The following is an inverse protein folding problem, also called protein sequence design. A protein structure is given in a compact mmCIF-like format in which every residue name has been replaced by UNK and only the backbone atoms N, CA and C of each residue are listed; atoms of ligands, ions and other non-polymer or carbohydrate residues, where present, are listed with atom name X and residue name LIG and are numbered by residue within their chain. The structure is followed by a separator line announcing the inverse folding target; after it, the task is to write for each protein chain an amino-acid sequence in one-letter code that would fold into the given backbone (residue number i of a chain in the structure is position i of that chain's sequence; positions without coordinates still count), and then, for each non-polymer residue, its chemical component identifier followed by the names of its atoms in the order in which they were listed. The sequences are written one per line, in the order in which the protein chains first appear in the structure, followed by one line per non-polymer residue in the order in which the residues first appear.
data_IF_533875400547
#
_entry.id   IF_533875400547
#
_cell.length_a   1.000
_cell.length_b   1.000
_cell.length_c   1.000
_cell.angle_alpha   90.00
_cell.angle_beta   90.00
_cell.angle_gamma   90.00
#
_symmetry.space_group_name_H-M   'P 1'
#
loop_
_entity.id
_entity.type
_entity.pdbx_description
1 polymer ?
#
# COMPACT_ATOMS: atom_id res chain seq x y z
N UNK A 1 -11.79 -17.34 -8.69
CA UNK A 1 -11.74 -17.36 -10.13
C UNK A 1 -9.71 -16.63 -10.64
N UNK A 2 -9.42 -17.21 -11.91
CA UNK A 2 -8.20 -16.97 -12.48
C UNK A 2 -8.07 -17.12 -13.48
N UNK A 3 -7.49 -15.47 -14.32
CA UNK A 3 -7.75 -15.36 -15.75
C UNK A 3 -5.75 -15.14 -15.83
N UNK A 4 -5.20 -15.84 -16.84
CA UNK A 4 -3.57 -15.02 -17.32
C UNK A 4 -4.02 -14.87 -19.04
N UNK A 5 -3.06 -13.83 -19.21
CA UNK A 5 -3.02 -13.75 -20.16
C UNK A 5 -1.54 -13.21 -20.89
N UNK A 6 -0.80 -13.58 -21.60
CA UNK A 6 0.65 -13.31 -22.01
C UNK A 6 0.46 -13.00 -23.61
N UNK A 7 1.27 -11.97 -23.98
CA UNK A 7 1.17 -11.90 -25.41
C UNK A 7 2.78 -11.22 -25.65
N UNK A 8 3.57 -11.94 -25.97
CA UNK A 8 4.87 -11.39 -26.80
C UNK A 8 5.44 -10.86 -28.15
N UNK A 9 4.93 -9.61 -27.52
CA UNK A 9 5.51 -8.36 -29.35
C UNK A 9 7.02 -9.08 -30.22
N UNK A 10 7.85 -9.22 -29.59
CA UNK A 10 8.97 -9.85 -29.89
C UNK A 10 9.76 -10.66 -28.89
N UNK A 11 11.03 -11.17 -29.12
CA UNK A 11 11.80 -12.36 -28.16
C UNK A 11 12.24 -11.29 -26.64
N UNK A 12 12.31 -9.89 -27.13
CA UNK A 12 12.46 -8.72 -26.11
C UNK A 12 11.86 -8.05 -25.22
N UNK A 13 10.50 -8.34 -26.10
CA UNK A 13 9.28 -7.77 -25.33
C UNK A 13 7.58 -8.06 -25.37
N UNK A 14 7.05 -8.08 -24.07
CA UNK A 14 6.02 -8.91 -23.67
C UNK A 14 5.13 -7.80 -22.89
N UNK A 15 3.73 -8.54 -22.67
CA UNK A 15 2.77 -7.97 -21.53
C UNK A 15 2.43 -9.40 -20.76
N UNK A 16 2.09 -9.32 -19.40
CA UNK A 16 1.40 -9.91 -18.79
C UNK A 16 0.53 -9.71 -18.09
N UNK A 17 -0.52 -10.48 -18.04
CA UNK A 17 -1.79 -9.89 -17.29
C UNK A 17 -2.35 -10.92 -16.25
N UNK A 18 -1.92 -10.73 -15.13
CA UNK A 18 -2.90 -12.21 -13.95
C UNK A 18 -3.69 -11.46 -13.22
N UNK A 19 -4.92 -12.20 -13.01
CA UNK A 19 -5.83 -12.08 -12.45
C UNK A 19 -6.02 -13.09 -11.62
N UNK A 20 -6.55 -12.77 -9.78
CA UNK A 20 -7.37 -13.82 -9.43
C UNK A 20 -8.04 -13.16 -8.21
N UNK A 21 -9.36 -13.78 -8.25
CA UNK A 21 -10.59 -13.62 -7.49
C UNK A 21 -10.48 -14.68 -5.98
N UNK A 22 -10.60 -14.61 -5.13
CA UNK A 22 -10.44 -15.57 -3.85
C UNK A 22 -11.56 -15.11 -2.73
N UNK A 23 -12.42 -15.98 -2.38
CA UNK A 23 -13.33 -15.52 -1.15
C UNK A 23 -12.49 -15.77 0.15
N UNK A 24 -12.25 -14.90 1.12
CA UNK A 24 -12.36 -14.77 2.26
C UNK A 24 -13.14 -15.17 3.80
N UNK A 25 -13.10 -16.10 4.42
CA UNK A 25 -14.01 -16.75 5.06
C UNK A 25 -13.38 -15.34 6.45
N UNK A 26 -15.02 -15.28 7.36
CA UNK A 26 -14.42 -14.47 8.71
C UNK A 26 -13.42 -15.38 9.90
N UNK A 27 -12.71 -14.54 10.29
CA UNK A 27 -12.00 -15.42 11.15
C UNK A 27 -12.56 -15.94 12.48
N UNK A 28 -12.27 -16.96 13.22
CA UNK A 28 -13.01 -17.16 14.76
C UNK A 28 -13.43 -16.23 15.53
N UNK A 29 -12.36 -14.90 15.61
CA UNK A 29 -12.67 -14.02 16.63
C UNK A 29 -13.74 -13.09 15.61
N UNK A 30 -13.41 -12.39 14.29
CA UNK A 30 -14.41 -11.69 13.81
C UNK A 30 -15.83 -12.11 14.15
N UNK A 31 -16.00 -13.58 14.19
CA UNK A 31 -17.86 -14.06 13.94
C UNK A 31 -18.08 -14.02 15.73
N UNK A 32 -17.44 -14.73 16.42
CA UNK A 32 -17.80 -14.81 17.91
C UNK A 32 -18.61 -13.77 19.17
N UNK A 33 -19.68 -13.84 19.10
CA UNK A 33 -20.66 -12.60 19.77
C UNK A 33 -20.28 -12.24 21.15
N UNK A 34 -19.33 -12.39 21.67
CA UNK A 34 -18.92 -12.09 22.75
C UNK A 34 -17.28 -11.77 22.96
N UNK A 35 -17.04 -11.36 24.51
CA UNK A 35 -15.66 -10.18 24.30
C UNK A 35 -14.88 -11.84 24.89
N UNK A 36 -14.00 -12.35 24.02
CA UNK A 36 -12.91 -12.98 23.78
C UNK A 36 -11.80 -11.84 24.58
N UNK A 37 -11.65 -10.66 25.12
CA UNK A 37 -10.41 -9.96 25.72
C UNK A 37 -10.25 -10.25 27.05
N UNK A 38 -8.81 -10.62 27.54
CA UNK A 38 -8.05 -10.27 28.95
C UNK A 38 -8.20 -9.46 29.89
N UNK A 39 -8.19 -8.21 28.65
CA UNK A 39 -7.85 -6.89 29.80
C UNK A 39 -9.44 -6.32 29.12
N UNK A 40 -10.11 -5.57 30.47
CA UNK A 40 -11.47 -5.48 30.74
C UNK A 40 -11.44 -3.38 29.87
N UNK A 41 -10.47 -2.90 29.44
CA UNK A 41 -10.50 -1.80 28.68
C UNK A 41 -10.16 -1.81 27.35
N UNK A 42 -9.87 -3.24 26.60
CA UNK A 42 -9.26 -3.37 25.44
C UNK A 42 -10.43 -4.60 24.98
N UNK A 43 -11.28 -4.48 25.05
CA UNK A 43 -12.27 -5.59 24.07
C UNK A 43 -12.81 -5.74 23.05
N UNK A 44 -12.97 -7.05 22.68
CA UNK A 44 -13.18 -7.51 21.14
C UNK A 44 -14.33 -7.94 21.10
N UNK A 45 -15.57 -8.41 20.45
CA UNK A 45 -16.61 -8.58 19.90
C UNK A 45 -16.90 -8.54 18.40
N UNK A 46 -16.70 -9.74 18.50
CA UNK A 46 -17.38 -10.65 17.00
C UNK A 46 -18.69 -10.62 16.47
N UNK A 47 -18.96 -10.60 15.04
CA UNK A 47 -20.27 -10.71 14.63
C UNK A 47 -21.05 -11.69 14.00
N UNK A 48 -21.43 -12.89 14.79
CA UNK A 48 -21.97 -13.92 14.07
C UNK A 48 -22.70 -13.96 12.38
N UNK A 49 -22.93 -12.52 12.29
CA UNK A 49 -23.62 -12.35 10.79
C UNK A 49 -23.01 -11.92 9.90
N UNK A 50 -21.61 -12.07 9.97
CA UNK A 50 -20.38 -11.70 9.10
C UNK A 50 -20.99 -12.58 8.05
N UNK A 51 -20.44 -11.85 6.47
CA UNK A 51 -20.61 -12.67 4.88
C UNK A 51 -18.93 -12.78 4.96
N UNK A 52 -18.58 -13.73 4.02
CA UNK A 52 -17.46 -13.65 3.48
C UNK A 52 -17.06 -12.67 2.86
N UNK A 53 -15.87 -12.20 2.39
CA UNK A 53 -15.02 -11.15 1.92
C UNK A 53 -14.56 -11.81 0.42
N UNK A 54 -14.86 -10.71 -0.71
CA UNK A 54 -14.17 -11.47 -1.94
C UNK A 54 -12.77 -10.32 -2.70
N UNK A 55 -11.81 -11.29 -2.47
CA UNK A 55 -10.77 -10.00 -3.10
C UNK A 55 -10.25 -10.52 -4.45
N UNK A 56 -10.59 -9.36 -5.02
CA UNK A 56 -9.65 -9.46 -6.88
C UNK A 56 -8.29 -8.72 -6.68
N UNK A 57 -7.41 -9.72 -7.33
CA UNK A 57 -6.31 -9.01 -7.83
C UNK A 57 -5.86 -8.99 -8.54
N UNK A 58 -5.88 -8.11 -9.54
CA UNK A 58 -4.91 -8.23 -10.95
C UNK A 58 -3.56 -7.16 -11.16
N UNK A 59 -2.57 -7.94 -11.68
CA UNK A 59 -0.97 -7.83 -11.71
C UNK A 59 -1.12 -7.78 -13.44
N UNK A 60 -0.65 -6.13 -13.84
CA UNK A 60 -0.17 -5.84 -15.06
C UNK A 60 1.11 -5.95 -15.19
N UNK A 61 1.82 -6.71 -15.99
CA UNK A 61 3.39 -6.11 -16.34
C UNK A 61 3.98 -6.08 -17.70
N UNK A 62 4.55 -4.73 -18.16
CA UNK A 62 5.00 -4.81 -19.69
C UNK A 62 6.36 -4.45 -19.47
N UNK A 63 7.32 -5.60 -20.52
CA UNK A 63 9.05 -5.23 -20.54
C UNK A 63 8.64 -5.04 -21.86
N UNK A 64 10.45 -4.66 -21.91
CA UNK A 64 11.01 -4.45 -23.24
C UNK A 64 11.84 -3.83 -23.09
N UNK A 65 13.34 -4.73 -23.14
CA UNK A 65 14.53 -4.60 -23.34
C UNK A 65 15.57 -5.47 -24.34
N UNK A 66 15.86 -4.23 -24.77
CA UNK A 66 17.34 -4.24 -25.58
C UNK A 66 18.27 -4.00 -25.27
N UNK A 67 19.15 -4.80 -24.61
CA UNK A 67 20.95 -4.79 -23.87
C UNK A 67 21.58 -4.39 -24.90
N UNK A 68 21.17 -5.02 -25.97
CA UNK A 68 22.59 -4.58 -27.45
C UNK A 68 22.11 -2.97 -27.56
N UNK A 69 21.24 -2.66 -27.50
CA UNK A 69 20.97 -0.77 -27.72
C UNK A 69 20.99 -0.31 -26.51
N UNK A 70 21.40 -0.54 -25.15
CA UNK A 70 21.33 -0.07 -23.76
C UNK A 70 19.63 0.55 -23.30
N UNK A 71 18.77 -0.07 -24.33
CA UNK A 71 17.36 0.32 -23.99
C UNK A 71 16.86 -0.61 -23.27
N UNK A 72 16.09 0.00 -21.77
CA UNK A 72 15.44 -1.03 -20.94
C UNK A 72 13.90 0.05 -20.81
N UNK A 73 12.96 -1.05 -21.00
CA UNK A 73 12.02 -0.09 -20.42
C UNK A 73 11.13 -1.18 -19.35
N UNK A 74 10.46 -1.12 -17.84
CA UNK A 74 9.44 -2.15 -17.88
C UNK A 74 8.24 -1.07 -17.07
N UNK A 75 6.94 -1.29 -17.22
CA UNK A 75 6.34 -0.87 -16.23
C UNK A 75 5.26 -1.97 -15.48
N UNK A 76 4.68 -1.99 -14.47
CA UNK A 76 3.26 -2.44 -13.72
C UNK A 76 2.47 -1.76 -13.36
N UNK A 77 1.41 -2.47 -13.16
CA UNK A 77 0.32 -1.86 -12.00
C UNK A 77 -0.23 -3.61 -11.84
N UNK A 78 -0.46 -2.94 -10.24
CA UNK A 78 -0.96 -3.87 -9.38
C UNK A 78 -2.14 -3.47 -8.98
N UNK A 79 -3.35 -3.65 -9.26
CA UNK A 79 -4.71 -3.63 -8.45
C UNK A 79 -5.58 -4.57 -7.30
N UNK A 80 -5.95 -4.25 -6.12
CA UNK A 80 -6.88 -4.65 -5.43
C UNK A 80 -8.04 -4.30 -4.81
N UNK A 81 -8.99 -5.23 -5.15
CA UNK A 81 -10.63 -4.60 -4.81
C UNK A 81 -10.88 -5.95 -3.60
N UNK A 82 -11.67 -5.28 -2.92
CA UNK A 82 -12.20 -6.32 -1.80
C UNK A 82 -13.93 -5.76 -2.18
N UNK A 83 -14.98 -6.57 -2.45
CA UNK A 83 -16.08 -7.04 -2.14
C UNK A 83 -16.43 -7.21 -0.79
N UNK A 84 -17.91 -6.92 -0.19
CA UNK A 84 -18.14 -6.83 0.60
C UNK A 84 -17.24 -7.45 2.27
N UNK A 85 -16.53 -6.23 2.06
CA UNK A 85 -15.12 -6.02 3.13
C UNK A 85 -15.10 -6.07 4.50
N UNK A 86 -15.17 -7.21 5.27
CA UNK A 86 -14.77 -7.15 6.79
C UNK A 86 -13.97 -6.10 7.34
N UNK A 87 -14.60 -4.98 7.63
CA UNK A 87 -14.07 -3.22 8.26
C UNK A 87 -14.30 -4.00 9.59
N UNK A 88 -13.19 -2.98 10.15
CA UNK A 88 -13.73 -2.75 12.30
C UNK A 88 -14.50 -1.74 12.45
N UNK A 89 -15.21 -1.25 13.09
CA UNK A 89 -15.85 -0.60 14.03
C UNK A 89 -15.34 -0.42 15.07
N UNK A 90 -14.24 1.11 15.19
CA UNK A 90 -13.49 1.16 16.71
C UNK A 90 -14.39 2.00 17.27
N UNK A 91 -14.81 1.50 18.53
CA UNK A 91 -15.39 2.42 19.80
C UNK A 91 -14.57 2.69 20.54
N UNK A 92 -15.26 3.96 21.37
CA UNK A 92 -14.06 4.39 22.21
C UNK A 92 -15.20 5.30 23.27
N UNK A 93 -15.82 4.41 24.43
CA UNK A 93 -16.41 5.46 25.59
C UNK A 93 -16.34 5.29 26.68
N UNK A 94 -16.67 5.82 27.47
CA UNK A 94 -16.28 5.32 29.28
C UNK A 94 -17.34 4.73 29.76
N UNK A 95 -16.92 3.76 30.27
CA UNK A 95 -17.72 2.51 31.51
C UNK A 95 -17.36 2.67 32.47
N UNK A 96 -18.14 2.47 33.62
CA UNK A 96 -18.40 2.61 35.21
C UNK A 96 -17.41 1.12 35.15
N UNK A 97 -16.42 0.75 35.45
CA UNK A 97 -15.26 -0.36 35.71
C UNK A 97 -15.13 -0.81 37.49
N UNK A 98 -16.01 -1.53 38.42
CA UNK A 98 -15.08 -2.45 39.39
C UNK A 98 -13.92 -2.59 39.14
N UNK A 99 -13.28 -2.36 40.13
CA UNK A 99 -12.01 -2.71 40.22
C UNK A 99 -11.94 -3.61 41.55
N UNK A 100 -11.53 -5.12 41.36
CA UNK A 100 -11.96 -6.22 41.73
C UNK A 100 -10.66 -6.37 43.23
N UNK A 101 -9.71 -5.89 43.43
CA UNK A 101 -8.77 -5.46 43.93
C UNK A 101 -9.10 -4.43 45.40
N UNK A 102 -9.91 -3.64 44.67
CA UNK A 102 -10.18 -2.65 45.73
C UNK A 102 -11.68 -2.53 46.00
N UNK A 103 -12.74 -2.52 44.94
CA UNK A 103 -14.50 -2.53 45.07
C UNK A 103 -14.67 -1.43 45.09
N UNK A 104 -13.42 -0.62 44.32
CA UNK A 104 -13.88 0.38 43.61
C UNK A 104 -14.32 0.97 41.99
N UNK A 105 -15.43 1.29 41.98
CA UNK A 105 -16.18 1.94 40.49
C UNK A 105 -15.75 3.33 40.11
N UNK A 106 -15.05 2.81 38.65
CA UNK A 106 -14.39 4.49 38.37
C UNK A 106 -14.51 4.43 37.06
N UNK A 107 -14.66 5.64 36.22
CA UNK A 107 -15.24 5.88 34.61
C UNK A 107 -14.07 5.33 34.15
N UNK A 108 -13.62 4.74 33.65
CA UNK A 108 -12.62 4.34 32.49
C UNK A 108 -12.80 4.46 31.29
N UNK A 109 -11.89 4.51 30.12
CA UNK A 109 -12.23 4.95 28.76
C UNK A 109 -12.04 3.35 28.48
N UNK A 110 -13.31 2.64 27.80
CA UNK A 110 -12.88 1.57 27.19
C UNK A 110 -12.78 1.67 25.62
N UNK A 111 -11.91 0.75 25.32
CA UNK A 111 -11.87 0.22 23.39
C UNK A 111 -12.14 -0.81 23.34
N UNK A 112 -13.32 -0.57 22.31
CA UNK A 112 -14.15 -1.57 21.61
C UNK A 112 -13.51 -1.85 20.26
N UNK A 113 -13.82 -3.03 19.76
CA UNK A 113 -13.11 -3.73 18.27
C UNK A 113 -14.64 -4.49 18.02
N UNK A 114 -15.87 -3.78 17.20
CA UNK A 114 -16.57 -4.94 16.67
C UNK A 114 -16.06 -5.19 14.62
N UNK A 115 -16.75 -5.63 14.14
CA UNK A 115 -16.55 -6.26 13.25
C UNK A 115 -18.02 -6.04 12.04
N UNK A 116 -17.72 -5.53 11.02
CA UNK A 116 -19.23 -4.89 10.08
C UNK A 116 -18.48 -5.83 8.56
N UNK A 117 -19.47 -5.64 8.03
CA UNK A 117 -19.53 -5.95 6.25
C UNK A 117 -19.77 -4.88 5.92
N UNK A 118 -19.46 -4.07 5.03
CA UNK A 118 -19.11 -2.81 4.05
C UNK A 118 -19.17 -3.55 2.76
N UNK A 119 -20.62 -3.42 2.35
CA UNK A 119 -21.29 -3.56 1.20
C UNK A 119 -20.92 -2.60 -0.18
N UNK A 120 -21.48 -1.21 0.83
CA UNK A 120 -21.73 -0.20 -0.19
C UNK A 120 -20.53 0.90 -0.95
N UNK A 121 -19.59 0.47 -0.54
CA UNK A 121 -18.65 0.80 -0.63
C UNK A 121 -16.92 0.32 -0.52
N UNK A 122 -16.42 0.01 -1.65
CA UNK A 122 -15.49 -1.20 -1.91
C UNK A 122 -13.94 -0.43 -1.66
N UNK A 123 -13.37 -0.91 -0.55
CA UNK A 123 -11.66 -0.26 -0.41
C UNK A 123 -10.92 -1.31 -1.62
N UNK A 124 -10.23 -0.61 -1.68
CA UNK A 124 -9.01 -1.22 -3.24
C UNK A 124 -7.74 -0.07 -3.28
N UNK A 125 -6.67 -0.83 -3.65
CA UNK A 125 -5.51 -0.05 -3.58
C UNK A 125 -4.99 -0.54 -5.41
N UNK A 126 -4.07 0.47 -5.95
CA UNK A 126 -3.51 0.76 -6.93
C UNK A 126 -2.17 0.70 -6.64
N UNK A 127 -0.85 0.16 -7.10
CA UNK A 127 0.51 0.45 -6.90
C UNK A 127 0.84 0.41 -8.89
N UNK A 128 1.54 1.24 -9.13
CA UNK A 128 2.17 1.27 -10.52
C UNK A 128 3.61 2.03 -10.42
N UNK A 129 4.26 1.30 -11.15
CA UNK A 129 5.83 1.66 -11.34
C UNK A 129 6.17 2.07 -12.87
N UNK A 130 6.99 2.41 -13.20
CA UNK A 130 7.76 2.00 -14.90
C UNK A 130 9.30 2.94 -14.23
N UNK A 131 10.21 2.02 -15.45
CA UNK A 131 11.52 1.98 -15.25
C UNK A 131 11.97 2.50 -17.20
N UNK A 132 12.42 3.53 -17.57
CA UNK A 132 12.78 3.39 -18.42
C UNK A 132 14.65 3.83 -18.58
N UNK A 133 15.38 3.18 -19.33
CA UNK A 133 16.76 3.39 -19.02
C UNK A 133 17.20 3.59 -20.55
N UNK A 134 18.20 4.42 -20.92
CA UNK A 134 18.80 4.65 -22.14
C UNK A 134 20.45 4.99 -22.00
N UNK A 135 21.05 4.18 -22.53
CA UNK A 135 22.88 4.15 -22.75
C UNK A 135 23.40 4.32 -24.08
N UNK A 136 24.24 5.75 -23.94
CA UNK A 136 24.88 6.21 -24.59
C UNK A 136 26.26 6.10 -24.52
N UNK A 137 27.14 5.99 -25.94
CA UNK A 137 28.07 6.05 -26.00
C UNK A 137 29.34 4.77 -25.19
N UNK A 138 28.68 3.68 -25.37
CA UNK A 138 28.92 2.13 -25.13
C UNK A 138 28.85 2.14 -23.82
N UNK A 139 27.79 2.75 -23.31
CA UNK A 139 27.23 2.77 -21.87
C UNK A 139 27.88 3.87 -20.80
N UNK A 140 28.90 4.43 -21.62
CA UNK A 140 29.51 6.19 -21.17
C UNK A 140 28.33 6.45 -20.19
N UNK A 141 27.00 7.35 -20.92
CA UNK A 141 26.40 8.21 -19.94
C UNK A 141 25.08 6.99 -20.09
N UNK A 142 24.00 6.68 -19.18
CA UNK A 142 23.00 6.10 -18.92
C UNK A 142 22.03 7.47 -18.20
N UNK A 143 20.94 7.63 -18.88
CA UNK A 143 19.99 8.04 -17.95
C UNK A 143 18.83 7.61 -17.83
N UNK A 144 18.53 7.40 -16.83
CA UNK A 144 16.93 6.44 -16.21
C UNK A 144 16.00 7.66 -15.74
N UNK A 145 14.74 7.52 -15.96
CA UNK A 145 13.80 8.06 -15.71
C UNK A 145 12.52 6.96 -15.01
N UNK A 146 12.23 6.81 -13.85
CA UNK A 146 11.97 5.95 -13.47
C UNK A 146 10.10 7.02 -12.64
N UNK A 147 9.10 5.92 -12.00
CA UNK A 147 8.19 6.94 -11.75
C UNK A 147 7.04 5.85 -11.40
N UNK A 148 5.82 6.47 -10.48
CA UNK A 148 4.74 5.65 -9.63
C UNK A 148 3.67 6.32 -9.56
N UNK A 149 2.35 5.64 -9.57
CA UNK A 149 1.56 6.08 -7.97
C UNK A 149 1.25 5.34 -7.69
N UNK A 150 0.23 5.21 -6.01
CA UNK A 150 -0.14 4.30 -5.71
C UNK A 150 -0.88 4.90 -4.41
N UNK A 151 -2.42 4.94 -4.91
CA UNK A 151 -3.10 4.80 -4.44
C UNK A 151 -3.88 4.00 -3.43
N UNK A 152 -4.12 4.23 -2.38
CA UNK A 152 -5.01 3.68 -1.10
C UNK A 152 -6.07 4.34 -0.55
N UNK A 153 -7.84 3.67 -1.06
CA UNK A 153 -8.55 3.88 -0.16
C UNK A 153 -9.12 2.61 0.55
N UNK A 154 -8.41 3.38 2.63
CA UNK A 154 -9.34 2.35 3.14
C UNK A 154 -10.73 2.93 3.85
N UNK A 155 -11.34 1.85 4.06
CA UNK A 155 -12.83 2.14 5.25
C UNK A 155 -12.80 1.58 6.57
N UNK A 156 -12.84 2.10 7.35
CA UNK A 156 -13.28 1.68 8.94
C UNK A 156 -14.36 2.96 9.08
N UNK A 157 -14.87 1.81 10.09
CA UNK A 157 -15.95 2.65 10.85
C UNK A 157 -15.38 2.85 12.17
N UNK A 158 -15.90 4.25 12.93
CA UNK A 158 -16.04 4.80 14.50
C UNK A 158 -17.23 4.89 14.95
N UNK A 159 -17.04 4.47 16.41
CA UNK A 159 -18.13 5.66 17.56
C UNK A 159 -17.48 5.65 18.67
N UNK A 160 -18.23 7.08 19.61
CA UNK A 160 -18.06 7.19 20.96
C UNK A 160 -19.16 6.68 21.87
N UNK A 161 -20.01 6.06 21.29
CA UNK A 161 -21.42 5.39 22.23
C UNK A 161 -21.27 4.03 22.35
N UNK A 162 -21.29 3.51 23.57
CA UNK A 162 -21.18 2.55 23.93
C UNK A 162 -22.18 1.30 23.23
N UNK A 163 -23.68 2.30 23.31
CA UNK A 163 -24.45 1.14 22.22
C UNK A 163 -24.86 1.29 20.91
N UNK A 164 -24.19 1.58 19.67
CA UNK A 164 -23.80 2.31 18.67
C UNK A 164 -23.61 1.16 17.73
N UNK A 165 -23.79 0.03 17.02
CA UNK A 165 -23.09 -1.03 16.38
C UNK A 165 -23.01 -0.78 14.94
N UNK A 166 -23.25 0.47 14.49
CA UNK A 166 -23.25 0.94 13.32
C UNK A 166 -22.12 1.90 12.95
N UNK A 167 -21.58 3.02 13.77
CA UNK A 167 -20.29 3.46 13.76
C UNK A 167 -20.70 4.59 12.84
N UNK A 168 -19.98 5.71 12.68
CA UNK A 168 -19.64 6.84 11.60
C UNK A 168 -18.52 5.88 10.78
N UNK A 169 -18.87 6.12 9.36
CA UNK A 169 -18.23 5.67 8.72
C UNK A 169 -16.81 6.58 8.28
N UNK A 170 -15.43 6.38 8.35
CA UNK A 170 -14.68 6.78 7.92
C UNK A 170 -13.76 5.92 6.38
N UNK A 171 -13.75 7.01 5.60
CA UNK A 171 -12.86 6.61 4.39
C UNK A 171 -11.27 7.51 4.24
N UNK A 172 -10.55 6.64 4.55
CA UNK A 172 -9.41 7.01 4.45
C UNK A 172 -8.34 7.21 2.74
N UNK A 173 -8.17 7.88 2.07
CA UNK A 173 -7.43 8.16 0.65
C UNK A 173 -6.13 8.29 0.86
N UNK A 174 -5.08 7.79 0.24
CA UNK A 174 -3.55 8.56 -0.21
C UNK A 174 -3.03 7.91 -1.15
N UNK A 175 -3.00 9.13 -1.85
CA UNK A 175 -2.16 9.14 -3.24
C UNK A 175 -0.47 8.78 -2.80
N UNK A 176 0.00 8.56 -3.19
CA UNK A 176 1.51 8.51 -3.22
C UNK A 176 2.30 8.65 -5.00
N UNK A 177 2.31 9.89 -5.18
CA UNK A 177 3.23 10.00 -6.71
C UNK A 177 4.65 9.78 -6.81
N UNK A 178 5.82 9.22 -7.10
CA UNK A 178 6.86 9.28 -7.08
C UNK A 178 7.63 9.66 -8.65
N UNK A 179 8.12 10.49 -8.41
CA UNK A 179 9.22 10.38 -10.26
C UNK A 179 10.58 10.62 -9.94
N UNK A 180 11.33 10.48 -10.19
CA UNK A 180 12.65 10.25 -10.25
C UNK A 180 13.96 9.98 -11.79
N UNK A 181 14.87 10.86 -11.58
CA UNK A 181 15.49 10.85 -12.67
C UNK A 181 17.12 10.94 -12.26
N UNK A 182 17.70 9.86 -12.87
CA UNK A 182 19.11 9.76 -12.50
C UNK A 182 20.05 9.60 -13.16
N UNK A 183 21.35 10.14 -13.65
CA UNK A 183 22.08 9.96 -15.32
C UNK A 183 23.67 9.54 -14.17
N UNK A 184 23.83 8.49 -14.81
CA UNK A 184 25.39 7.63 -14.41
C UNK A 184 26.39 8.41 -15.91
N UNK A 185 27.19 8.79 -14.70
CA UNK A 185 28.40 9.10 -15.80
C UNK A 185 29.78 8.32 -15.97
N UNK A 186 30.00 7.27 -16.63
CA UNK A 186 31.14 6.16 -16.32
C UNK A 186 31.98 6.27 -17.63
N UNK A 187 33.05 7.01 -17.61
CA UNK A 187 34.14 7.51 -18.76
C UNK A 187 35.36 6.41 -19.31
N UNK A 188 35.31 5.68 -17.65
CA UNK A 188 36.21 4.84 -17.53
C UNK A 188 36.15 3.48 -16.00
N UNK A 189 36.78 2.72 -16.28
CA UNK A 189 36.92 1.98 -14.83
C UNK A 189 37.22 2.52 -13.79
N UNK A 190 37.83 3.45 -13.62
CA UNK A 190 38.33 4.62 -12.95
C UNK A 190 36.99 5.47 -12.09
N UNK A 191 36.30 6.29 -12.68
CA UNK A 191 35.37 6.85 -12.17
C UNK A 191 34.00 6.64 -12.71
N UNK A 192 33.09 7.03 -12.01
CA UNK A 192 31.81 6.75 -11.75
C UNK A 192 30.71 7.89 -10.97
N UNK A 193 30.11 8.06 -11.92
CA UNK A 193 29.39 9.60 -11.07
C UNK A 193 27.74 9.38 -11.64
N UNK A 194 27.07 9.30 -10.55
CA UNK A 194 25.57 8.89 -10.32
C UNK A 194 24.84 10.23 -10.06
N UNK A 195 24.81 11.54 -10.52
CA UNK A 195 23.44 12.57 -10.09
C UNK A 195 22.40 12.00 -10.64
N UNK A 196 21.53 12.47 -9.06
CA UNK A 196 19.76 12.43 -9.26
C UNK A 196 18.97 13.08 -8.73
N UNK A 197 18.04 13.01 -9.04
CA UNK A 197 16.89 13.86 -8.08
C UNK A 197 15.51 12.76 -8.02
N UNK A 198 14.70 13.04 -7.06
CA UNK A 198 13.75 12.44 -6.68
C UNK A 198 12.90 13.31 -6.55
N UNK A 199 11.47 13.19 -6.69
CA UNK A 199 10.17 14.08 -6.57
C UNK A 199 9.52 12.71 -5.85
N UNK A 200 8.78 13.56 -4.52
CA UNK A 200 7.52 12.62 -4.44
C UNK A 200 6.67 13.40 -3.71
N UNK A 201 5.33 13.03 -3.82
CA UNK A 201 4.37 13.81 -3.27
C UNK A 201 2.84 12.69 -2.57
N UNK A 202 2.54 13.34 -1.62
CA UNK A 202 2.19 12.31 -0.73
C UNK A 202 0.85 13.70 -0.30
N UNK A 203 -0.79 12.75 -0.85
CA UNK A 203 -1.79 13.79 -0.19
C UNK A 203 -2.21 12.21 0.35
N UNK A 204 -3.26 12.87 1.61
CA UNK A 204 -4.10 12.11 2.33
C UNK A 204 -5.20 12.83 2.76
N UNK A 205 -6.51 11.99 2.66
CA UNK A 205 -7.09 12.66 2.94
C UNK A 205 -8.42 11.65 4.07
N UNK A 206 -8.77 12.19 5.05
CA UNK A 206 -9.49 11.10 5.71
C UNK A 206 -11.70 12.20 5.94
N UNK A 207 -12.15 11.12 5.31
CA UNK A 207 -13.63 11.53 5.70
C UNK A 207 -14.30 12.40 7.03
N UNK A 208 -13.42 11.17 8.20
CA UNK A 208 -14.32 11.74 9.37
C UNK A 208 -13.75 12.72 9.97
N UNK A 209 -12.52 13.20 9.92
CA UNK A 209 -11.71 14.37 10.39
C UNK A 209 -12.09 15.35 9.84
N UNK A 210 -11.94 15.14 8.41
CA UNK A 210 -11.92 16.37 7.43
C UNK A 210 -10.65 16.70 7.30
N UNK A 211 -9.36 15.70 7.04
CA UNK A 211 -8.29 16.33 7.70
C UNK A 211 -7.63 16.04 5.78
N UNK A 212 -7.08 16.76 5.72
CA UNK A 212 -6.46 16.50 4.07
C UNK A 212 -4.83 17.15 4.13
N UNK A 213 -3.64 16.42 4.23
CA UNK A 213 -2.63 16.75 4.05
C UNK A 213 -2.18 16.54 2.83
N UNK A 214 -0.83 17.47 2.39
CA UNK A 214 0.10 17.44 1.18
C UNK A 214 1.17 18.06 1.64
N UNK A 215 1.88 16.89 1.45
CA UNK A 215 3.37 16.67 1.64
C UNK A 215 4.18 16.22 0.03
N UNK A 216 4.96 17.74 0.00
CA UNK A 216 5.25 17.00 -1.48
C UNK A 216 7.31 17.20 -0.72
N UNK A 217 8.04 16.27 -1.23
CA UNK A 217 9.90 16.46 -1.16
C UNK A 217 10.47 16.60 -2.75
N UNK A 218 11.35 17.24 -2.46
CA UNK A 218 12.53 16.93 -3.43
C UNK A 218 13.97 16.21 -2.63
N UNK A 219 14.34 15.43 -3.38
CA UNK A 219 15.71 14.74 -3.04
C UNK A 219 16.96 14.74 -3.81
N UNK A 220 17.84 15.44 -3.88
CA UNK A 220 18.58 15.32 -4.87
C UNK A 220 20.23 14.19 -4.20
N UNK A 221 20.58 13.28 -4.86
CA UNK A 221 21.27 12.42 -4.67
C UNK A 221 22.75 12.74 -5.59
N UNK A 222 23.81 12.57 -5.13
CA UNK A 222 25.07 12.61 -5.94
C UNK A 222 25.97 11.61 -5.64
N UNK A 223 25.97 9.86 -5.92
CA UNK A 223 27.29 9.44 -5.57
C UNK A 223 28.21 9.22 -6.64
N UNK A 224 29.39 9.26 -6.32
CA UNK A 224 30.58 9.29 -7.22
C UNK A 224 31.99 8.22 -6.35
N UNK A 225 32.08 7.39 -6.79
CA UNK A 225 33.37 6.51 -6.72
C UNK A 225 34.54 6.52 -8.03
N UNK A 226 35.63 6.59 -7.07
CA UNK A 226 37.10 6.65 -7.79
C UNK A 226 38.22 5.55 -7.28
N UNK A 227 38.35 4.82 -8.67
CA UNK A 227 39.40 3.58 -8.36
C UNK A 227 40.52 3.83 -8.11
N UNK A 228 41.65 3.64 -7.29
CA UNK A 228 42.95 4.40 -7.63
C UNK A 228 44.20 3.83 -7.85
N UNK A 229 43.59 2.15 -8.02
CA UNK A 229 44.52 1.17 -8.11
C UNK A 229 44.10 0.52 -9.68
N UNK A 230 45.39 0.20 -10.69
CA UNK A 230 44.88 -0.51 -11.52
C UNK A 230 43.87 -1.94 -11.24
N UNK A 231 42.85 -2.53 -11.40
CA UNK A 231 41.99 -3.59 -11.39
C UNK A 231 43.38 -4.75 -12.25
N UNK A 232 44.50 -5.31 -11.14
CA UNK A 232 45.03 -6.15 -12.01
C UNK A 232 43.87 -7.74 -11.89
N UNK A 233 43.50 -8.43 -13.02
CA UNK A 233 42.76 -9.44 -13.19
C UNK A 233 43.60 -10.55 -11.95
#
# INVERSE_FOLDING_TARGET
PIARFEYKFSRQSNISVNYSGTPNEPSVTQILPFDMSTNRTSIVIGNANLNPEFSHQLNVRFRKNDFQKGNNFFAFVNAGLTNNKIVSLSKSYFDDLMDYQTGQTNSTLVSETRYLNETSDKPFNVSSFYHYGKSLKEKTYNIMLMGGVSYNKNIGYVSTEKDDNIGQKNVARNIVLNQGLMFRYNPSENLEINPGVRYQFNHTENSLTNRTTNVSSWTPTLIGSVNITKTTI
#
